data_IF_046789156468
#
_entry.id   IF_046789156468
#
_cell.length_a   1.000
_cell.length_b   1.000
_cell.length_c   1.000
_cell.angle_alpha   90.00
_cell.angle_beta   90.00
_cell.angle_gamma   90.00
#
_symmetry.space_group_name_H-M   'P 1'
#
loop_
_entity.id
_entity.type
_entity.pdbx_description
1 polymer ?
#
# COMPACT_ATOMS: atom_id res chain seq x y z
N UNK A 1 3.80 -4.72 41.74
CA UNK A 1 2.11 -4.76 41.97
C UNK A 1 1.99 -5.87 40.96
N UNK A 2 1.38 -6.70 41.45
CA UNK A 2 1.67 -8.20 40.70
C UNK A 2 -0.23 -8.62 40.65
N UNK A 3 -0.30 -8.76 39.05
CA UNK A 3 -1.49 -9.23 38.36
C UNK A 3 -1.60 -10.56 38.55
N UNK A 4 -2.74 -10.96 39.70
CA UNK A 4 -3.33 -12.15 40.11
C UNK A 4 -4.17 -12.60 39.09
N UNK A 5 -4.11 -13.79 37.56
CA UNK A 5 -4.29 -13.60 36.93
C UNK A 5 -5.83 -15.00 37.82
N UNK A 6 -6.58 -14.96 38.17
CA UNK A 6 -7.43 -16.04 38.69
C UNK A 6 -8.22 -16.75 37.47
N UNK A 7 -7.25 -17.84 36.86
CA UNK A 7 -7.99 -18.80 36.35
C UNK A 7 -8.83 -19.77 36.81
N UNK A 8 -10.56 -18.87 36.97
CA UNK A 8 -11.48 -19.70 37.53
C UNK A 8 -12.29 -19.93 36.28
N UNK A 9 -12.93 -20.90 36.24
CA UNK A 9 -13.22 -21.42 35.07
C UNK A 9 -12.96 -21.48 33.70
N UNK A 10 -11.96 -22.26 33.32
CA UNK A 10 -11.74 -22.83 32.04
C UNK A 10 -13.20 -23.98 31.53
N UNK A 11 -14.29 -22.79 31.40
CA UNK A 11 -15.40 -23.88 31.21
C UNK A 11 -14.87 -25.09 29.88
N UNK A 12 -14.77 -25.99 29.83
CA UNK A 12 -14.46 -26.63 28.96
C UNK A 12 -15.98 -26.57 27.48
N UNK A 13 -15.80 -25.82 26.30
CA UNK A 13 -16.09 -25.61 25.50
C UNK A 13 -15.86 -26.45 24.18
N UNK A 14 -17.47 -27.18 24.43
CA UNK A 14 -17.90 -28.27 23.55
C UNK A 14 -18.43 -27.71 22.27
N UNK A 15 -17.24 -27.45 21.08
CA UNK A 15 -18.28 -26.96 19.64
C UNK A 15 -18.49 -27.69 19.25
N UNK A 16 -20.19 -28.04 18.43
CA UNK A 16 -20.58 -28.71 17.58
C UNK A 16 -19.51 -28.78 16.37
N UNK A 17 -19.33 -29.71 15.51
CA UNK A 17 -18.85 -29.90 14.33
C UNK A 17 -19.18 -29.15 12.93
N UNK A 18 -20.92 -28.85 13.48
CA UNK A 18 -21.26 -27.20 12.33
C UNK A 18 -20.92 -26.14 12.57
N UNK A 19 -20.23 -25.75 14.30
CA UNK A 19 -19.60 -24.73 14.55
C UNK A 19 -18.17 -24.57 14.01
N UNK A 20 -17.57 -26.15 14.20
CA UNK A 20 -15.93 -25.78 14.03
C UNK A 20 -16.18 -25.58 12.22
N UNK A 21 -16.61 -26.02 11.62
CA UNK A 21 -17.16 -25.93 10.03
C UNK A 21 -17.25 -24.51 9.59
N UNK A 22 -18.07 -24.26 10.18
CA UNK A 22 -18.29 -23.15 9.75
C UNK A 22 -17.20 -22.12 10.65
N UNK A 23 -16.52 -22.42 11.28
CA UNK A 23 -15.22 -21.49 11.56
C UNK A 23 -13.88 -21.60 10.38
N UNK A 24 -13.89 -22.95 10.05
CA UNK A 24 -13.18 -22.98 8.95
C UNK A 24 -13.06 -22.62 7.71
N UNK A 25 -14.30 -22.70 7.30
CA UNK A 25 -15.10 -21.75 6.39
C UNK A 25 -15.09 -20.11 6.70
N UNK A 26 -15.21 -19.39 7.44
CA UNK A 26 -14.52 -18.19 7.74
C UNK A 26 -13.00 -17.87 7.55
N UNK A 27 -12.24 -18.93 8.17
CA UNK A 27 -10.68 -18.88 8.04
C UNK A 27 -10.40 -18.95 7.21
N UNK A 28 -10.76 -19.68 6.04
CA UNK A 28 -10.50 -19.99 4.82
C UNK A 28 -10.98 -18.65 3.81
N UNK A 29 -12.29 -18.10 4.04
CA UNK A 29 -12.42 -16.45 3.15
C UNK A 29 -11.72 -15.60 3.96
N UNK A 30 -11.39 -15.53 5.26
CA UNK A 30 -10.62 -14.66 5.64
C UNK A 30 -9.10 -14.49 5.05
N UNK A 31 -8.78 -16.06 4.76
CA UNK A 31 -7.08 -16.07 4.19
C UNK A 31 -7.34 -16.08 2.82
N UNK A 32 -8.88 -16.42 2.14
CA UNK A 32 -8.85 -15.77 0.66
C UNK A 32 -8.97 -14.04 0.13
N UNK A 33 -9.39 -13.38 1.73
CA UNK A 33 -9.80 -11.97 1.45
C UNK A 33 -8.11 -11.18 1.38
N UNK A 34 -7.67 -11.52 -0.20
CA UNK A 34 -6.39 -11.24 -0.32
C UNK A 34 -6.88 -9.38 -0.27
N UNK A 35 -5.83 -8.58 0.87
CA UNK A 35 -5.39 -7.56 1.53
C UNK A 35 -5.00 -6.52 0.39
N UNK A 36 -5.73 -5.88 0.35
CA UNK A 36 -5.46 -4.92 -1.14
C UNK A 36 -4.03 -4.39 -2.08
N UNK A 37 -3.49 -4.75 -2.67
CA UNK A 37 -1.77 -5.10 -2.67
C UNK A 37 -1.03 -3.85 -3.24
N UNK A 38 -2.11 -2.67 -3.38
CA UNK A 38 -1.37 -1.65 -3.51
C UNK A 38 -2.18 -0.64 -4.86
N UNK A 39 -2.61 0.48 -4.25
CA UNK A 39 -2.95 1.17 -6.30
C UNK A 39 -1.93 1.41 -6.90
N UNK A 40 -2.36 0.80 -8.25
CA UNK A 40 -1.35 0.55 -9.45
C UNK A 40 -0.89 2.47 -9.83
N UNK A 41 0.42 2.16 -9.93
CA UNK A 41 0.88 3.95 -10.45
C UNK A 41 0.93 3.57 -12.37
N UNK A 42 0.66 4.46 -12.97
CA UNK A 42 0.36 4.70 -13.99
C UNK A 42 1.40 6.37 -14.57
N UNK A 43 1.75 5.84 -15.78
CA UNK A 43 3.06 7.10 -15.75
C UNK A 43 2.67 8.12 -17.21
N UNK A 44 2.29 9.33 -17.42
CA UNK A 44 2.24 9.88 -18.76
C UNK A 44 2.90 11.01 -18.87
N UNK A 45 3.68 11.00 -20.26
CA UNK A 45 4.70 11.61 -20.41
C UNK A 45 3.64 13.11 -21.12
N UNK A 46 4.11 14.47 -20.38
CA UNK A 46 2.89 15.47 -20.04
C UNK A 46 3.85 16.15 -21.70
N UNK A 47 5.44 16.44 -21.15
CA UNK A 47 6.35 17.27 -22.55
C UNK A 47 7.19 16.85 -22.10
N UNK A 48 8.18 17.40 -22.83
CA UNK A 48 10.06 17.00 -23.13
C UNK A 48 10.58 16.94 -21.71
N UNK A 49 10.58 16.03 -20.95
CA UNK A 49 11.23 16.01 -19.71
C UNK A 49 10.36 15.90 -18.47
N UNK A 50 9.22 15.56 -19.08
CA UNK A 50 8.49 15.80 -17.83
C UNK A 50 7.19 14.89 -17.62
N UNK A 51 7.23 14.23 -16.40
CA UNK A 51 6.31 12.73 -16.53
C UNK A 51 5.73 12.81 -15.34
N UNK A 52 4.39 12.31 -15.57
CA UNK A 52 3.22 12.91 -14.41
C UNK A 52 2.46 11.35 -14.21
N UNK A 53 3.08 11.19 -12.55
CA UNK A 53 2.29 10.16 -11.94
C UNK A 53 0.96 10.08 -11.86
N UNK A 54 0.24 8.80 -12.32
CA UNK A 54 -1.25 8.59 -11.76
C UNK A 54 -1.17 7.69 -11.04
N UNK A 55 -1.69 7.55 -9.89
CA UNK A 55 -1.91 6.66 -8.20
C UNK A 55 -3.23 6.39 -7.80
N UNK A 56 -3.63 5.44 -8.34
CA UNK A 56 -5.23 5.15 -8.16
C UNK A 56 -6.03 6.01 -8.86
N UNK A 57 -5.79 6.34 -10.04
CA UNK A 57 -7.00 7.83 -10.44
C UNK A 57 -6.67 8.97 -9.48
N UNK A 58 -5.40 9.44 -8.65
CA UNK A 58 -5.54 10.78 -8.37
C UNK A 58 -4.21 10.62 -8.77
N UNK A 59 -3.87 12.11 -8.80
CA UNK A 59 -2.34 12.72 -8.79
C UNK A 59 -1.20 12.12 -8.38
N UNK A 60 -0.23 11.76 -8.58
CA UNK A 60 0.70 11.16 -7.50
C UNK A 60 2.00 12.00 -7.25
N UNK A 61 1.99 12.67 -8.09
CA UNK A 61 3.82 13.51 -8.54
C UNK A 61 3.94 13.58 -9.74
N UNK A 62 5.47 14.07 -9.95
CA UNK A 62 5.59 14.04 -11.15
C UNK A 62 7.79 13.22 -11.15
N UNK A 63 8.14 13.70 -12.46
CA UNK A 63 9.40 13.05 -12.57
C UNK A 63 9.77 14.49 -13.41
N UNK A 64 10.54 15.20 -13.10
CA UNK A 64 11.42 16.71 -14.13
C UNK A 64 12.87 16.20 -14.25
N UNK A 65 13.27 16.33 -15.75
CA UNK A 65 14.36 16.18 -16.19
C UNK A 65 14.95 17.54 -16.33
N UNK A 66 16.01 17.66 -15.31
CA UNK A 66 16.60 19.08 -14.83
C UNK A 66 18.49 18.80 -15.29
N UNK A 67 18.96 19.60 -15.56
CA UNK A 67 20.71 19.28 -15.71
C UNK A 67 21.19 18.21 -15.99
N UNK A 68 19.90 17.30 -16.77
CA UNK A 68 20.65 15.85 -17.04
C UNK A 68 20.24 14.79 -15.85
N UNK A 69 20.28 15.35 -14.80
CA UNK A 69 19.30 14.49 -13.58
C UNK A 69 17.55 14.32 -14.47
N UNK A 70 16.71 13.17 -13.28
CA UNK A 70 15.85 13.20 -13.02
C UNK A 70 15.42 13.83 -11.60
N UNK A 71 14.35 14.93 -11.68
CA UNK A 71 14.00 14.86 -9.90
C UNK A 71 12.80 14.48 -9.75
N UNK A 72 12.45 13.53 -8.93
CA UNK A 72 10.74 13.32 -8.48
C UNK A 72 10.63 14.05 -7.39
N UNK A 73 9.34 14.51 -7.28
CA UNK A 73 8.39 15.28 -6.59
C UNK A 73 7.23 14.58 -6.37
N UNK A 74 6.63 14.58 -5.35
CA UNK A 74 5.21 14.08 -4.68
C UNK A 74 3.78 14.98 -4.77
N UNK A 75 2.78 14.20 -4.40
CA UNK A 75 1.60 14.80 -4.53
C UNK A 75 1.64 16.42 -4.12
N UNK A 76 2.31 16.29 -3.12
CA UNK A 76 2.22 17.90 -2.52
C UNK A 76 3.46 18.96 -2.96
N UNK A 77 4.55 18.33 -4.30
CA UNK A 77 5.34 18.87 -4.62
C UNK A 77 6.62 19.02 -3.89
N UNK A 78 7.03 18.15 -2.83
CA UNK A 78 7.67 17.91 -2.45
C UNK A 78 8.74 16.94 -3.46
N UNK A 79 9.95 17.57 -2.77
CA UNK A 79 11.30 16.66 -3.74
C UNK A 79 11.57 15.44 -3.08
N UNK A 80 11.57 14.28 -3.43
CA UNK A 80 11.46 12.93 -2.90
C UNK A 80 13.19 12.59 -3.32
N UNK A 81 13.59 13.07 -4.45
CA UNK A 81 14.91 12.81 -4.46
C UNK A 81 15.35 13.04 -5.82
N UNK A 82 16.90 13.02 -6.33
CA UNK A 82 17.55 13.57 -7.80
C UNK A 82 18.32 11.97 -7.85
N UNK A 83 17.97 12.15 -9.90
CA UNK A 83 18.63 10.64 -10.16
C UNK A 83 19.32 10.76 -11.25
N UNK A 84 20.30 9.70 -11.72
CA UNK A 84 21.06 9.56 -12.63
C UNK A 84 19.80 9.22 -13.92
N UNK A 85 19.30 8.67 -13.79
CA UNK A 85 18.03 7.42 -14.35
C UNK A 85 16.60 8.08 -14.34
N UNK A 86 15.37 7.55 -15.07
CA UNK A 86 14.01 7.86 -15.42
C UNK A 86 13.47 7.03 -14.37
N UNK A 87 14.21 5.44 -14.73
CA UNK A 87 13.68 4.48 -14.33
C UNK A 87 13.87 4.70 -12.34
N UNK A 88 14.83 4.72 -12.29
CA UNK A 88 14.96 5.19 -10.45
C UNK A 88 13.94 6.05 -9.84
N UNK A 89 14.13 7.23 -10.56
CA UNK A 89 13.03 8.45 -9.99
C UNK A 89 11.54 8.03 -10.38
N UNK A 90 11.49 7.07 -10.76
CA UNK A 90 10.09 6.79 -11.14
C UNK A 90 9.88 5.77 -10.37
N UNK A 91 10.47 4.77 -9.69
CA UNK A 91 9.88 3.57 -8.61
C UNK A 91 10.28 4.01 -7.76
N UNK A 92 11.15 5.17 -6.94
CA UNK A 92 11.27 5.97 -5.85
C UNK A 92 10.57 6.79 -5.38
N UNK A 93 9.56 7.38 -6.20
CA UNK A 93 8.12 8.45 -6.50
C UNK A 93 7.16 7.17 -6.10
N UNK A 94 7.14 5.87 -6.82
CA UNK A 94 6.48 4.56 -6.50
C UNK A 94 6.28 4.13 -5.26
N UNK A 95 7.43 4.03 -4.69
CA UNK A 95 7.66 3.51 -3.17
C UNK A 95 7.26 4.44 -2.12
N UNK A 96 7.87 6.04 -2.68
CA UNK A 96 7.20 6.95 -1.78
C UNK A 96 5.97 6.65 -1.56
N UNK A 97 4.74 6.99 -2.49
CA UNK A 97 3.53 6.69 -2.81
C UNK A 97 2.75 6.06 -1.72
N UNK A 98 3.39 4.48 -2.16
CA UNK A 98 2.57 3.36 -0.85
C UNK A 98 3.26 3.56 0.43
N UNK A 99 4.06 4.28 0.63
CA UNK A 99 3.97 4.51 2.41
C UNK A 99 3.32 5.85 2.81
N UNK A 100 3.33 7.07 2.01
CA UNK A 100 2.73 8.25 1.95
C UNK A 100 1.26 8.06 1.87
N UNK A 101 0.64 7.43 1.08
CA UNK A 101 -0.83 7.45 0.53
C UNK A 101 -1.71 5.91 1.23
N UNK A 102 -1.52 5.08 2.09
CA UNK A 102 -1.51 3.89 2.25
C UNK A 102 -3.16 3.48 2.28
N UNK A 103 -3.88 4.52 2.09
CA UNK A 103 -5.37 4.32 2.05
C UNK A 103 -5.92 5.33 1.24
N UNK A 104 -4.97 5.98 0.14
CA UNK A 104 -5.46 6.32 -1.62
C UNK A 104 -6.04 4.39 -2.24
N UNK A 105 -7.06 4.51 -2.87
CA UNK A 105 -7.60 3.29 -3.27
C UNK A 105 -7.59 2.14 -2.82
N UNK A 106 -8.39 1.48 -2.21
CA UNK A 106 -8.07 -0.27 -1.96
C UNK A 106 -9.25 -0.71 -2.24
N UNK A 107 -9.64 -1.50 -3.19
CA UNK A 107 -9.12 -2.28 -3.96
C UNK A 107 -9.66 -1.56 -4.98
N UNK A 108 -8.79 -1.14 -6.43
CA UNK A 108 -7.44 -2.40 -6.83
C UNK A 108 -6.80 -1.65 -6.91
N UNK A 109 -5.04 -2.04 -6.85
CA UNK A 109 -4.93 -3.71 -6.93
C UNK A 109 -4.42 -4.10 -5.35
#
# INVERSE_FOLDING_TARGET
MSITVNNATQAEVTLDTDTVDTIAILEADAATSTRPTRAKVTWVQEDQGEWIAGYGGYFGGSVDKRDGRFVASDTFGLVVGEFASLEEAQTKLEDQLHVMLPSVIRPVE
#
